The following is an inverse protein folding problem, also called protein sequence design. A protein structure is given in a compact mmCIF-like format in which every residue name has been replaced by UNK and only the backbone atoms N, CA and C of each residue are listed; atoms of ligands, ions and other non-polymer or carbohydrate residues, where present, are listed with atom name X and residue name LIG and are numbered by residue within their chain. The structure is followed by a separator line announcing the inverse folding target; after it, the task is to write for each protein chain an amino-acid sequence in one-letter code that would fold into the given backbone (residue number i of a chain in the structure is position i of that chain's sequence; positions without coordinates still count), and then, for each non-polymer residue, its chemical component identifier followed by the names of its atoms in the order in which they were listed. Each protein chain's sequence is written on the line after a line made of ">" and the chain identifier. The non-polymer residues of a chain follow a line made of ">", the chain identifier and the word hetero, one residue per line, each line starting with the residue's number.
data_IF_198762582377
#
_entry.id   IF_198762582377
#
_cell.length_a   1.000
_cell.length_b   1.000
_cell.length_c   1.000
_cell.angle_alpha   90.00
_cell.angle_beta   90.00
_cell.angle_gamma   90.00
#
_symmetry.space_group_name_H-M   'P 1'
#
loop_
_entity.id
_entity.type
_entity.pdbx_description
1 polymer ?
#
# COMPACT_ATOMS: atom_id res chain seq x y z
N UNK A 1 16.35 23.06 27.54
CA UNK A 1 14.92 22.43 27.96
C UNK A 1 14.56 21.76 26.66
N UNK A 2 14.13 20.21 26.87
CA UNK A 2 13.45 19.52 25.88
C UNK A 2 12.14 19.70 25.43
N UNK A 3 12.34 20.17 24.40
CA UNK A 3 10.50 19.66 23.85
C UNK A 3 10.65 18.64 23.82
N UNK A 4 10.34 17.50 24.53
CA UNK A 4 9.62 16.20 24.73
C UNK A 4 7.63 16.35 24.21
N UNK A 5 7.54 16.35 23.11
CA UNK A 5 5.60 16.44 22.88
C UNK A 5 5.39 17.30 21.74
N UNK A 6 5.71 16.37 20.33
CA UNK A 6 4.80 16.29 19.04
C UNK A 6 5.05 15.71 17.54
N UNK A 7 4.96 14.27 18.37
CA UNK A 7 5.49 13.78 16.81
C UNK A 7 5.04 13.71 15.74
N UNK A 8 3.79 14.02 16.14
CA UNK A 8 2.62 14.91 14.51
C UNK A 8 1.92 15.98 14.48
N UNK A 9 1.59 16.54 13.50
CA UNK A 9 1.27 17.59 13.44
C UNK A 9 -0.52 17.36 13.63
N UNK A 10 -0.97 18.22 14.76
CA UNK A 10 -2.18 18.63 15.28
C UNK A 10 -3.38 18.54 14.21
N UNK A 11 -3.06 19.24 12.94
CA UNK A 11 -3.77 19.59 11.91
C UNK A 11 -4.02 17.82 11.32
N UNK A 12 -2.89 17.37 11.18
CA UNK A 12 -3.40 15.85 10.19
C UNK A 12 -3.98 15.13 11.34
N UNK A 13 -3.66 14.81 12.41
CA UNK A 13 -4.17 14.25 13.71
C UNK A 13 -6.11 14.71 13.67
N UNK A 14 -6.42 15.80 13.93
CA UNK A 14 -7.79 16.43 13.64
C UNK A 14 -8.88 16.22 12.42
N UNK A 15 -7.69 15.96 11.41
CA UNK A 15 -8.25 15.17 10.00
C UNK A 15 -8.31 13.89 9.84
N UNK A 16 -7.43 12.93 10.24
CA UNK A 16 -7.55 11.87 10.62
C UNK A 16 -8.58 11.12 11.62
N UNK A 17 -8.97 11.72 12.34
CA UNK A 17 -9.67 11.58 13.42
C UNK A 17 -11.44 11.80 12.78
N UNK A 18 -11.51 12.96 11.87
CA UNK A 18 -12.67 13.12 10.95
C UNK A 18 -12.92 12.66 9.79
N UNK A 19 -11.84 11.75 9.54
CA UNK A 19 -11.84 10.99 8.11
C UNK A 19 -12.60 9.37 8.63
N UNK A 20 -12.84 9.19 7.12
CA UNK A 20 -14.00 7.79 7.10
C UNK A 20 -13.08 6.50 7.68
N UNK A 21 -13.62 5.55 8.92
CA UNK A 21 -13.09 4.82 9.25
C UNK A 21 -13.54 3.30 9.04
N UNK A 22 -13.18 2.32 8.25
CA UNK A 22 -14.00 1.31 7.64
C UNK A 22 -13.60 -0.27 8.37
N UNK A 23 -14.23 -1.02 8.40
CA UNK A 23 -14.12 -2.53 8.83
C UNK A 23 -13.55 -2.67 7.75
N UNK A 24 -12.46 -3.92 7.13
CA UNK A 24 -12.21 -4.64 6.16
C UNK A 24 -11.83 -5.76 6.21
N UNK A 25 -12.71 -6.64 5.14
CA UNK A 25 -12.31 -7.84 5.57
C UNK A 25 -12.81 -8.77 3.96
N UNK A 26 -11.44 -8.40 2.86
CA UNK A 26 -11.80 -8.72 1.96
C UNK A 26 -10.28 -9.57 1.36
N UNK A 27 -10.64 -9.81 0.24
CA UNK A 27 -9.17 -10.60 -0.21
C UNK A 27 -8.54 -9.31 -1.22
N UNK A 28 -7.02 -9.84 -1.27
CA UNK A 28 -6.01 -8.61 -1.56
C UNK A 28 -5.30 -9.41 -2.89
N UNK A 29 -4.58 -9.07 -3.58
CA UNK A 29 -3.33 -9.51 -4.41
C UNK A 29 -2.21 -8.75 -4.31
N UNK A 30 -1.19 -9.25 -4.04
CA UNK A 30 0.09 -8.89 -3.81
C UNK A 30 1.25 -9.69 -4.91
N UNK A 31 1.80 -9.12 -5.87
CA UNK A 31 2.71 -10.08 -6.67
C UNK A 31 4.08 -9.48 -5.75
N UNK A 32 4.91 -10.72 -5.72
CA UNK A 32 6.31 -10.37 -4.91
C UNK A 32 6.95 -11.53 -6.10
N UNK A 33 8.68 -11.29 -5.71
CA UNK A 33 9.12 -12.30 -6.59
C UNK A 33 9.18 -13.73 -5.90
N UNK A 34 9.42 -14.61 -6.82
CA UNK A 34 9.34 -15.91 -6.72
C UNK A 34 9.88 -16.89 -5.45
N UNK A 35 9.66 -17.34 -4.77
CA UNK A 35 10.10 -17.65 -3.41
C UNK A 35 10.32 -16.92 -2.11
N UNK A 36 9.46 -15.94 -2.32
CA UNK A 36 9.52 -14.44 -1.31
C UNK A 36 8.31 -15.04 -0.63
N UNK A 37 8.55 -14.77 0.84
CA UNK A 37 6.94 -14.42 1.69
C UNK A 37 6.10 -13.82 1.64
N UNK A 38 5.12 -13.96 1.02
CA UNK A 38 4.15 -12.88 0.52
C UNK A 38 3.21 -11.96 1.13
N UNK A 39 3.49 -12.37 2.58
CA UNK A 39 2.93 -11.77 4.16
C UNK A 39 4.05 -11.28 4.93
N UNK A 40 5.38 -10.90 4.42
CA UNK A 40 6.49 -10.10 4.65
C UNK A 40 6.19 -8.68 4.66
N UNK A 41 6.19 -8.03 5.64
CA UNK A 41 6.11 -6.72 5.21
C UNK A 41 7.78 -6.08 5.09
N UNK A 42 7.67 -4.73 4.91
CA UNK A 42 9.01 -4.14 4.74
C UNK A 42 8.89 -2.77 5.38
N UNK A 43 10.28 -2.68 5.90
CA UNK A 43 10.29 -0.86 6.67
C UNK A 43 11.23 -0.17 6.18
N UNK A 44 11.22 -0.41 4.66
CA UNK A 44 11.73 0.38 3.52
C UNK A 44 11.10 1.34 3.17
N UNK A 45 11.67 2.37 2.49
CA UNK A 45 11.12 4.20 3.16
C UNK A 45 9.51 3.83 1.35
N UNK A 46 8.83 3.60 1.65
CA UNK A 46 7.59 3.74 0.69
C UNK A 46 6.73 5.29 0.74
N UNK A 47 5.44 5.10 -0.15
CA UNK A 47 5.09 6.47 -0.06
C UNK A 47 4.21 6.82 1.34
N UNK A 48 3.85 5.40 2.27
CA UNK A 48 2.65 5.47 2.95
C UNK A 48 3.45 4.72 4.44
N UNK A 49 4.94 4.42 4.41
CA UNK A 49 5.56 4.01 5.05
C UNK A 49 5.63 4.78 6.16
N UNK A 50 5.26 4.78 7.55
CA UNK A 50 6.02 5.73 8.40
C UNK A 50 7.75 6.16 8.63
N UNK A 51 8.29 6.49 7.92
CA UNK A 51 9.88 6.88 7.73
C UNK A 51 10.33 5.67 8.58
N UNK A 52 10.23 4.55 7.29
CA UNK A 52 10.94 3.41 7.92
C UNK A 52 10.94 2.94 9.19
N UNK A 53 10.40 3.76 10.03
CA UNK A 53 10.53 2.62 11.61
C UNK A 53 8.99 1.92 12.09
N UNK A 54 7.94 1.85 11.17
CA UNK A 54 7.09 0.36 10.91
C UNK A 54 7.24 -0.42 9.81
N UNK A 55 6.86 -1.61 10.27
CA UNK A 55 6.68 -2.55 9.23
C UNK A 55 5.55 -2.39 7.92
N UNK A 56 5.38 -2.46 6.95
CA UNK A 56 4.42 -2.27 6.20
C UNK A 56 4.09 -3.38 5.10
N UNK A 57 2.89 -3.68 5.20
CA UNK A 57 2.40 -4.41 4.03
C UNK A 57 2.16 -3.94 3.15
N UNK A 58 2.23 -3.63 1.63
CA UNK A 58 1.93 -3.16 0.56
C UNK A 58 1.05 -4.50 0.13
N UNK A 59 -0.66 -4.07 0.09
CA UNK A 59 -0.79 -5.05 -1.05
C UNK A 59 -0.91 -3.95 -2.48
N UNK A 60 -0.54 -4.69 -3.75
CA UNK A 60 -0.42 -3.67 -4.86
C UNK A 60 -1.96 -3.58 -5.20
N UNK A 61 -3.19 -4.36 -4.92
CA UNK A 61 -4.83 -3.64 -5.28
C UNK A 61 -5.63 -4.72 -4.62
N UNK A 62 -6.72 -4.34 -4.11
CA UNK A 62 -7.90 -4.82 -3.81
C UNK A 62 -8.25 -5.78 -5.53
N UNK A 63 -7.65 -5.44 -6.46
CA UNK A 63 -7.95 -6.26 -7.88
C UNK A 63 -6.93 -7.43 -8.25
N UNK A 64 -7.10 -8.46 -8.53
CA UNK A 64 -6.13 -9.10 -9.43
C UNK A 64 -5.30 -8.27 -10.31
N UNK A 65 -5.86 -7.91 -11.91
CA UNK A 65 -5.50 -7.23 -12.92
C UNK A 65 -4.82 -5.95 -12.34
N UNK A 66 -5.20 -5.50 -11.15
CA UNK A 66 -4.70 -4.15 -10.53
C UNK A 66 -2.91 -4.17 -10.34
N UNK A 67 -2.98 -5.20 -9.36
CA UNK A 67 -1.76 -5.83 -9.05
C UNK A 67 -0.43 -6.13 -10.17
N UNK A 68 -1.35 -7.08 -11.11
CA UNK A 68 -0.51 -6.95 -12.49
C UNK A 68 0.08 -5.88 -13.40
N UNK A 69 -1.20 -4.78 -13.27
CA UNK A 69 -0.68 -3.62 -13.96
C UNK A 69 0.45 -3.22 -13.42
N UNK A 70 0.37 -2.95 -11.67
CA UNK A 70 1.00 -1.97 -11.01
C UNK A 70 2.88 -2.84 -11.03
N UNK A 71 2.94 -4.18 -11.24
CA UNK A 71 4.25 -4.69 -11.58
C UNK A 71 4.47 -4.08 -13.05
N UNK A 72 3.45 -5.32 -13.86
CA UNK A 72 3.98 -5.17 -15.14
C UNK A 72 4.63 -3.48 -15.93
N UNK A 73 3.95 -2.18 -15.56
CA UNK A 73 4.31 -1.18 -15.83
C UNK A 73 5.70 -1.38 -15.31
N UNK A 74 5.76 -1.49 -14.17
CA UNK A 74 7.49 -1.07 -13.28
C UNK A 74 8.56 -1.69 -13.94
N UNK A 75 7.99 -3.20 -14.27
CA UNK A 75 8.73 -4.04 -15.64
C UNK A 75 9.20 -3.26 -16.39
N UNK A 76 8.12 -2.75 -17.51
CA UNK A 76 8.56 -1.94 -18.37
C UNK A 76 9.30 -0.59 -18.48
N UNK A 77 9.48 -0.29 -17.24
CA UNK A 77 10.33 1.01 -17.35
C UNK A 77 11.88 0.34 -17.36
N UNK A 78 12.17 -0.93 -17.36
CA UNK A 78 13.45 -1.42 -17.33
C UNK A 78 14.09 -1.41 -18.97
N UNK A 79 15.19 -1.16 -19.19
CA UNK A 79 15.61 -1.11 -20.36
C UNK A 79 15.98 -2.33 -20.99
N UNK A 80 15.94 -3.32 -20.33
CA UNK A 80 15.54 -4.96 -21.03
C UNK A 80 14.52 -5.55 -19.99
N UNK A 81 13.59 -5.86 -20.20
CA UNK A 81 12.66 -7.11 -20.21
C UNK A 81 13.82 -7.93 -18.69
N UNK A 82 13.50 -8.56 -17.37
CA UNK A 82 14.26 -9.21 -16.84
C UNK A 82 13.59 -10.58 -17.07
N UNK A 83 14.39 -11.45 -17.98
CA UNK A 83 14.24 -12.92 -18.12
C UNK A 83 13.96 -13.99 -17.17
N UNK A 84 14.97 -13.35 -15.96
CA UNK A 84 15.48 -14.40 -14.98
C UNK A 84 14.41 -14.36 -13.62
N UNK A 85 13.91 -13.23 -13.98
CA UNK A 85 13.00 -12.70 -12.24
C UNK A 85 11.54 -13.36 -12.87
N UNK A 86 11.39 -14.41 -11.88
CA UNK A 86 10.19 -15.19 -11.84
C UNK A 86 9.44 -14.08 -10.32
N UNK A 87 8.38 -13.71 -10.83
CA UNK A 87 7.35 -13.29 -10.03
C UNK A 87 6.05 -14.41 -9.52
N UNK A 88 5.40 -14.28 -8.54
CA UNK A 88 4.19 -15.22 -8.05
C UNK A 88 3.45 -13.98 -7.98
N UNK A 89 1.98 -14.51 -7.99
CA UNK A 89 0.88 -13.24 -7.44
C UNK A 89 0.04 -14.08 -6.59
N UNK A 90 -0.52 -13.33 -5.41
CA UNK A 90 -0.63 -14.15 -4.27
C UNK A 90 -2.13 -13.63 -4.03
N UNK A 91 -3.23 -14.50 -3.46
CA UNK A 91 -4.51 -14.13 -3.36
C UNK A 91 -4.37 -13.81 -1.41
N UNK A 92 -4.58 -12.85 -1.09
CA UNK A 92 -4.74 -12.89 0.62
C UNK A 92 -5.83 -12.20 1.38
N UNK A 93 -6.06 -13.22 2.31
CA UNK A 93 -7.14 -12.73 3.16
C UNK A 93 -6.71 -11.79 4.32
N UNK A 94 -7.66 -11.02 4.27
CA UNK A 94 -7.09 -9.88 5.24
C UNK A 94 -8.72 -9.77 5.87
N UNK A 95 -8.40 -9.27 7.48
CA UNK A 95 -9.03 -8.83 8.28
C UNK A 95 -8.34 -7.59 9.12
N UNK A 96 -9.38 -6.37 9.00
CA UNK A 96 -9.05 -4.93 9.88
C UNK A 96 -10.57 -4.69 10.23
N UNK A 97 -10.11 -3.93 11.55
CA UNK A 97 -11.71 -3.39 11.92
C UNK A 97 -11.47 -2.02 12.16
N UNK A 98 -10.19 -1.25 11.81
CA UNK A 98 -9.81 0.27 12.07
C UNK A 98 -8.99 0.60 10.73
N UNK A 99 -9.27 0.88 9.82
CA UNK A 99 -8.88 0.74 8.69
C UNK A 99 -9.07 2.09 7.94
N UNK A 100 -8.34 3.24 8.23
CA UNK A 100 -9.02 4.28 7.55
C UNK A 100 -8.94 4.41 5.85
N UNK A 101 -9.90 4.90 5.26
CA UNK A 101 -10.25 5.28 4.10
C UNK A 101 -10.14 6.08 3.22
N UNK A 102 -9.06 6.41 2.73
CA UNK A 102 -8.39 7.38 2.14
C UNK A 102 -9.00 7.03 0.25
N UNK A 103 -10.50 7.28 -0.02
CA UNK A 103 -10.97 6.47 -1.37
C UNK A 103 -10.28 7.20 -2.20
N UNK A 104 -10.20 8.31 -2.71
CA UNK A 104 -9.57 9.09 -3.71
C UNK A 104 -8.87 10.14 -3.09
N UNK A 105 -8.20 11.19 -4.65
CA UNK A 105 -7.46 12.33 -4.64
C UNK A 105 -8.00 12.86 -3.88
N UNK A 106 -9.16 13.36 -3.61
CA UNK A 106 -10.07 14.41 -3.30
C UNK A 106 -10.26 14.25 -1.46
N UNK A 107 -9.73 12.95 -0.84
CA UNK A 107 -9.57 12.85 0.46
C UNK A 107 -8.30 12.49 0.80
N UNK A 108 -7.18 12.89 -0.22
CA UNK A 108 -5.63 13.32 0.19
C UNK A 108 -5.32 14.71 0.37
N UNK A 109 -5.68 16.05 -0.36
CA UNK A 109 -5.92 17.09 -0.42
C UNK A 109 -6.12 17.73 0.81
N UNK A 110 -7.03 17.49 1.81
CA UNK A 110 -7.62 17.81 3.64
C UNK A 110 -5.96 17.46 4.23
N UNK A 111 -5.55 16.22 4.06
CA UNK A 111 -4.29 15.84 4.92
C UNK A 111 -3.31 16.47 4.51
N UNK A 112 -2.90 17.58 3.62
CA UNK A 112 -1.81 18.30 3.21
C UNK A 112 -1.36 17.77 2.43
N UNK A 113 -1.48 16.60 1.31
CA UNK A 113 -1.01 15.76 0.67
C UNK A 113 -0.82 16.97 -1.09
N UNK A 114 -0.27 17.49 -1.77
CA UNK A 114 -0.28 17.93 -3.21
C UNK A 114 -0.52 16.65 -3.72
N UNK A 115 -2.24 16.55 -4.48
CA UNK A 115 -2.32 15.90 -5.73
C UNK A 115 -1.92 15.95 -6.89
N UNK A 116 -1.07 17.06 -6.85
CA UNK A 116 -1.03 17.01 -8.47
C UNK A 116 0.78 16.82 -8.51
N UNK A 117 0.99 16.47 -7.27
CA UNK A 117 2.59 15.60 -7.13
C UNK A 117 2.47 14.25 -6.74
N UNK A 118 1.13 13.74 -6.33
CA UNK A 118 0.83 12.57 -5.89
C UNK A 118 2.08 11.13 -6.36
N UNK A 119 1.96 11.55 -7.93
CA UNK A 119 2.63 10.64 -8.45
C UNK A 119 4.28 10.37 -8.71
N UNK A 120 4.31 11.19 -7.73
CA UNK A 120 6.62 11.86 -7.83
C UNK A 120 7.12 10.51 -6.82
N UNK A 121 7.95 10.77 -6.71
CA UNK A 121 8.96 10.22 -5.40
C UNK A 121 8.95 11.10 -3.75
N UNK A 122 7.99 12.45 -4.28
CA UNK A 122 7.40 13.00 -2.91
C UNK A 122 6.96 12.42 -1.74
N UNK A 123 7.44 11.53 -1.14
CA UNK A 123 6.32 10.91 0.13
C UNK A 123 6.75 11.27 1.74
N UNK A 124 7.03 12.77 1.69
CA UNK A 124 7.08 13.50 2.78
C UNK A 124 5.58 13.22 3.45
N UNK A 125 4.52 13.92 2.68
CA UNK A 125 3.31 14.53 3.32
C UNK A 125 2.77 12.96 3.34
N UNK A 126 2.42 11.66 2.39
CA UNK A 126 1.91 10.29 2.84
C UNK A 126 2.75 9.68 3.95
N UNK A 127 4.17 10.04 4.06
CA UNK A 127 4.56 9.14 5.38
C UNK A 127 4.19 9.77 6.66
N UNK A 128 3.92 10.94 6.61
CA UNK A 128 3.46 11.80 8.03
C UNK A 128 1.97 11.34 8.07
N UNK A 129 1.21 11.39 7.09
CA UNK A 129 0.00 10.90 7.47
C UNK A 129 0.05 9.50 7.84
N UNK A 130 0.88 8.72 7.46
CA UNK A 130 0.95 7.10 7.57
C UNK A 130 1.42 7.13 9.06
N UNK A 131 2.38 7.72 9.43
CA UNK A 131 2.80 7.63 11.15
C UNK A 131 2.16 8.28 11.88
N UNK A 132 1.02 9.39 11.14
CA UNK A 132 -0.14 9.64 12.34
C UNK A 132 -1.29 8.89 12.16
N UNK A 133 -1.41 8.03 11.58
CA UNK A 133 -2.83 6.90 11.39
C UNK A 133 -1.95 6.19 12.53
N UNK A 134 -0.81 5.76 12.17
CA UNK A 134 0.11 4.45 12.67
C UNK A 134 -0.15 4.31 14.44
N UNK A 135 -0.12 6.54 15.01
CA UNK A 135 0.02 6.65 16.10
C UNK A 135 -2.11 7.08 16.37
N UNK A 136 -2.59 6.64 15.99
CA UNK A 136 -4.14 6.78 16.59
C UNK A 136 -4.56 5.55 16.63
N UNK A 137 -3.85 4.28 16.38
CA UNK A 137 -3.78 2.85 16.41
C UNK A 137 -4.99 2.40 15.08
N UNK A 138 -4.63 3.01 14.05
CA UNK A 138 -5.43 2.41 13.05
C UNK A 138 -4.52 0.75 12.46
N UNK A 139 -5.26 -0.17 12.20
CA UNK A 139 -5.04 -1.39 11.32
C UNK A 139 -4.19 -1.26 10.57
N UNK A 140 -4.73 -0.25 9.52
CA UNK A 140 -3.98 -0.12 7.86
C UNK A 140 -4.82 1.37 7.71
N UNK A 141 -4.23 1.53 6.29
CA UNK A 141 -4.96 2.30 5.22
C UNK A 141 -5.81 1.89 3.64
N UNK A 142 -6.28 2.18 3.85
CA UNK A 142 -6.60 2.16 2.40
C UNK A 142 -6.86 3.40 1.48
N UNK A 143 -5.78 3.24 0.28
CA UNK A 143 -4.93 4.04 0.02
C UNK A 143 -5.01 4.39 -2.01
N UNK A 144 -5.56 5.57 -2.49
CA UNK A 144 -5.56 5.43 -4.32
C UNK A 144 -4.23 4.90 -4.76
N UNK A 145 -4.18 4.06 -5.45
CA UNK A 145 -2.97 3.54 -6.50
C UNK A 145 -2.55 4.75 -6.96
N UNK A 146 -1.18 5.11 -6.76
CA UNK A 146 -0.43 6.20 -7.71
C UNK A 146 0.23 5.90 -9.67
N UNK A 147 -0.50 4.81 -9.73
CA UNK A 147 -0.33 3.76 -10.67
C UNK A 147 -1.09 3.42 -11.51
N UNK A 148 -2.76 3.27 -10.64
CA UNK A 148 -3.81 2.39 -11.51
C UNK A 148 -5.02 3.33 -10.88
N UNK A 149 -6.00 3.39 -12.00
CA UNK A 149 -7.53 3.09 -11.35
C UNK A 149 -8.17 2.27 -10.29
N UNK A 150 -7.05 2.00 -9.22
CA UNK A 150 -7.40 0.99 -8.33
C UNK A 150 -7.15 2.06 -6.84
N UNK A 151 -7.06 1.00 -5.79
CA UNK A 151 -6.63 1.14 -3.96
C UNK A 151 -5.79 0.03 -4.03
N UNK A 152 -5.23 0.57 -3.45
CA UNK A 152 -4.12 -0.33 -2.39
C UNK A 152 -3.65 -0.46 -1.15
N UNK A 153 -4.01 -1.46 -0.39
CA UNK A 153 -4.09 -1.65 1.16
C UNK A 153 -2.91 -1.70 1.84
N UNK A 154 -2.52 -1.42 3.18
CA UNK A 154 -1.48 -0.75 3.50
C UNK A 154 -1.81 -1.20 4.64
N UNK A 155 -1.15 -2.94 5.32
CA UNK A 155 -1.10 -2.83 6.67
C UNK A 155 -0.20 -2.52 7.93
N UNK A 156 0.10 -2.32 8.55
CA UNK A 156 0.36 -1.94 9.92
C UNK A 156 1.04 -3.71 10.64
N UNK A 157 2.00 -3.87 10.12
CA UNK A 157 2.26 -4.89 10.60
C UNK A 157 2.72 -5.39 12.47
N UNK A 158 2.81 -4.74 13.15
CA UNK A 158 2.76 -4.35 14.48
C UNK A 158 0.81 -4.15 14.65
N UNK A 159 0.49 -4.85 14.12
CA UNK A 159 -1.07 -4.35 14.66
C UNK A 159 -2.05 -5.83 14.68
N UNK A 160 -3.25 -6.08 15.33
CA UNK A 160 -4.03 -7.05 15.28
C UNK A 160 -4.05 -7.67 13.62
N UNK A 161 -4.60 -6.70 12.57
CA UNK A 161 -5.18 -7.51 11.65
C UNK A 161 -3.47 -7.81 11.01
N UNK A 162 -2.50 -7.73 11.25
CA UNK A 162 -1.11 -8.43 10.71
C UNK A 162 -1.25 -10.07 10.66
N UNK A 163 -1.84 -10.35 12.31
CA UNK A 163 -1.72 -11.82 12.38
C UNK A 163 -3.53 -12.76 11.85
N UNK A 164 -4.23 -11.55 11.01
CA UNK A 164 -5.23 -12.27 10.33
C UNK A 164 -4.67 -12.33 8.80
N UNK A 165 -3.69 -12.03 8.33
CA UNK A 165 -3.08 -12.23 7.21
C UNK A 165 -3.35 -13.63 6.97
N UNK A 166 -3.86 -14.11 5.60
CA UNK A 166 -4.14 -15.56 5.24
C UNK A 166 -4.05 -15.79 3.49
N UNK A 167 -3.04 -16.40 3.54
CA UNK A 167 -2.16 -16.65 1.83
C UNK A 167 -2.99 -17.77 0.99
N UNK A 168 -4.15 -17.47 0.69
CA UNK A 168 -5.21 -18.60 0.30
C UNK A 168 -4.65 -18.98 -1.43
N UNK A 169 -4.19 -18.08 -1.86
CA UNK A 169 -3.53 -19.30 -3.03
C UNK A 169 -2.41 -18.34 -3.85
N UNK A 170 -1.63 -18.86 -4.55
CA UNK A 170 -0.21 -18.23 -5.38
C UNK A 170 -0.10 -18.96 -6.42
N UNK A 171 -0.01 -18.14 -7.52
CA UNK A 171 0.63 -18.70 -8.78
C UNK A 171 1.29 -17.95 -9.41
N UNK A 172 2.25 -18.28 -10.63
CA UNK A 172 3.27 -18.08 -11.62
C UNK A 172 2.71 -17.11 -12.33
N UNK A 173 3.12 -15.98 -12.21
CA UNK A 173 3.18 -14.78 -12.98
C UNK A 173 3.45 -14.82 -14.41
N UNK A 174 2.50 -15.07 -15.71
CA UNK A 174 3.10 -15.61 -17.15
C UNK A 174 3.11 -14.29 -17.98
N UNK A 175 4.17 -12.82 -16.97
CA UNK A 175 4.80 -12.21 -17.75
C UNK A 175 4.35 -11.94 -19.39
N UNK A 176 4.79 -12.92 -20.19
CA UNK A 176 4.81 -12.92 -21.42
C UNK A 176 3.09 -13.07 -22.09
N UNK A 177 2.18 -13.56 -21.39
CA UNK A 177 1.28 -13.39 -21.61
C UNK A 177 0.18 -12.57 -21.52
N UNK A 178 0.66 -11.62 -20.06
CA UNK A 178 0.31 -10.75 -19.91
C UNK A 178 0.69 -9.51 -21.00
N UNK A 179 1.83 -9.34 -21.44
CA UNK A 179 1.58 -8.41 -22.32
C UNK A 179 1.27 -8.49 -23.95
N UNK A 180 0.69 -10.11 -24.00
CA UNK A 180 0.50 -9.68 -25.47
C UNK A 180 -0.84 -9.69 -25.37
N UNK A 181 -1.78 -9.85 -24.26
CA UNK A 181 -3.19 -9.56 -23.59
C UNK A 181 -3.48 -7.94 -23.74
N UNK A 182 -2.86 -7.01 -23.63
CA UNK A 182 -2.35 -5.65 -23.75
C UNK A 182 -1.99 -5.32 -25.19
N UNK A 183 -1.60 -5.71 -26.34
CA UNK A 183 -2.35 -5.23 -27.62
C UNK A 183 -3.74 -5.51 -28.33
N UNK A 184 -4.61 -4.53 -27.60
CA UNK A 184 -5.85 -4.03 -28.15
C UNK A 184 -6.21 -2.76 -28.27
#
# INVERSE_FOLDING_TARGET
>A
MGSSGRVHDRAILDALEAADVVSFSQTVWRITRSGRDPIRGSAADGRWSPGGTVEVLYTSSLEREGALAEIGFRLSLEPVWPSRIAHEIHEIGVQAQRTLHLADMASLGPLGIDVSRYTSFDYTATQAVAAAAHFLEFDGLIVPSARHQSQNLVIFMDRDAAGTLDVRASEAVDWNAWRQGRIV
#
